data_IF_194611489217
#
_entry.id   IF_194611489217
#
_cell.length_a   1.000
_cell.length_b   1.000
_cell.length_c   1.000
_cell.angle_alpha   90.00
_cell.angle_beta   90.00
_cell.angle_gamma   90.00
#
_symmetry.space_group_name_H-M   'P 1'
#
loop_
_entity.id
_entity.type
_entity.pdbx_description
1 polymer ?
#
# COMPACT_ATOMS: atom_id res chain seq x y z
N UNK A 1 6.17 13.02 28.26
CA UNK A 1 5.93 11.93 26.63
C UNK A 1 4.81 12.74 25.71
N UNK A 2 3.62 12.29 26.34
CA UNK A 2 2.18 12.34 25.72
C UNK A 2 2.37 14.03 24.77
N UNK A 3 2.95 14.83 25.28
CA UNK A 3 2.62 16.32 24.74
C UNK A 3 4.10 16.27 23.65
N UNK A 4 5.04 15.93 23.29
CA UNK A 4 5.93 15.45 22.06
C UNK A 4 5.78 14.72 20.71
N UNK A 5 3.87 13.65 20.93
CA UNK A 5 3.69 12.92 20.15
C UNK A 5 2.49 13.74 19.73
N UNK A 6 1.71 14.50 20.57
CA UNK A 6 0.49 15.29 20.33
C UNK A 6 0.90 16.26 19.04
N UNK A 7 1.91 17.18 19.71
CA UNK A 7 2.94 17.93 18.73
C UNK A 7 3.33 17.02 16.76
N UNK A 8 4.05 16.17 17.02
CA UNK A 8 4.12 15.13 16.07
C UNK A 8 2.61 14.78 15.03
N UNK A 9 1.44 14.31 15.89
CA UNK A 9 1.10 14.04 15.13
C UNK A 9 0.22 15.42 14.51
N UNK A 10 -0.05 16.50 15.42
CA UNK A 10 -0.17 18.09 14.56
C UNK A 10 0.79 18.37 13.69
N UNK A 11 1.59 18.05 13.82
CA UNK A 11 2.54 18.85 12.36
C UNK A 11 2.82 17.62 11.31
N UNK A 12 2.34 16.59 11.39
CA UNK A 12 2.41 15.71 10.22
C UNK A 12 0.94 16.18 9.47
N UNK A 13 0.09 16.40 10.12
CA UNK A 13 -1.50 16.96 10.03
C UNK A 13 -1.14 18.03 8.56
N UNK A 14 -0.56 19.19 9.36
CA UNK A 14 -0.32 20.39 8.68
C UNK A 14 0.49 19.70 7.50
N UNK A 15 1.91 19.20 7.47
CA UNK A 15 2.48 19.06 6.77
C UNK A 15 2.05 18.06 5.43
N UNK A 16 0.21 17.34 5.52
CA UNK A 16 -0.50 16.71 4.67
C UNK A 16 -1.07 17.85 4.11
N UNK A 17 -2.00 19.26 5.02
CA UNK A 17 -2.22 20.03 4.23
C UNK A 17 -1.63 20.80 3.45
N UNK A 18 -0.46 20.79 3.61
CA UNK A 18 0.87 21.67 2.61
C UNK A 18 0.76 20.97 1.70
N UNK A 19 0.79 19.92 1.81
CA UNK A 19 1.18 19.15 0.24
C UNK A 19 -0.36 18.66 -0.44
N UNK A 20 -1.30 18.66 0.24
CA UNK A 20 -2.50 19.14 -0.80
C UNK A 20 -3.23 20.65 -1.47
N UNK A 21 -2.10 21.43 -0.24
CA UNK A 21 -2.38 22.80 -1.18
C UNK A 21 -1.33 23.17 -1.99
N UNK A 22 -0.66 22.77 -2.41
CA UNK A 22 1.00 22.39 -3.56
C UNK A 22 0.42 21.38 -4.64
N UNK A 23 -0.34 20.51 -4.37
CA UNK A 23 -0.93 19.69 -5.30
C UNK A 23 -2.10 20.42 -6.18
N UNK A 24 -2.94 21.31 -5.30
CA UNK A 24 -3.95 22.40 -5.97
C UNK A 24 -3.26 23.39 -6.98
N UNK A 25 -2.11 23.73 -6.22
CA UNK A 25 -1.38 24.90 -6.80
C UNK A 25 -0.88 24.50 -8.53
N UNK A 26 0.08 23.47 -8.29
CA UNK A 26 0.36 22.52 -9.07
C UNK A 26 -1.14 22.49 -10.85
N UNK A 27 -2.14 21.46 -10.02
CA UNK A 27 -3.07 21.03 -11.02
C UNK A 27 -3.45 22.68 -11.70
N UNK A 28 -3.88 24.15 -10.92
CA UNK A 28 -3.53 25.00 -11.27
C UNK A 28 -3.08 25.64 -12.40
N UNK A 29 -1.51 25.59 -12.33
CA UNK A 29 -0.67 25.75 -12.89
C UNK A 29 -0.11 24.84 -14.29
N UNK A 30 -0.72 23.59 -14.27
CA UNK A 30 -1.03 22.83 -15.25
C UNK A 30 -2.12 23.59 -16.22
N UNK A 31 -3.25 23.74 -16.13
CA UNK A 31 -4.29 24.32 -16.55
C UNK A 31 -3.56 25.70 -17.42
N UNK A 32 -3.22 26.75 -16.42
CA UNK A 32 -3.29 28.08 -16.70
C UNK A 32 -1.84 27.64 -18.12
N UNK A 33 -0.76 27.10 -18.19
CA UNK A 33 0.32 26.86 -18.66
C UNK A 33 0.38 25.82 -19.66
N UNK A 34 -0.43 25.07 -19.52
CA UNK A 34 -0.70 23.69 -20.78
C UNK A 34 0.68 22.69 -20.50
N UNK A 35 1.21 22.74 -18.85
CA UNK A 35 2.39 22.00 -19.14
C UNK A 35 1.58 20.56 -18.98
N UNK A 36 2.38 19.42 -18.53
CA UNK A 36 2.18 18.33 -17.56
C UNK A 36 3.33 18.40 -16.54
N UNK A 37 2.43 17.83 -15.49
CA UNK A 37 3.34 18.38 -14.33
C UNK A 37 2.71 16.85 -12.83
N UNK A 38 2.15 16.04 -14.15
CA UNK A 38 1.55 14.39 -13.13
C UNK A 38 2.70 14.03 -12.37
N UNK A 39 3.49 14.00 -12.86
CA UNK A 39 4.76 13.66 -12.04
C UNK A 39 4.99 14.38 -10.57
N UNK A 40 5.09 15.61 -10.58
CA UNK A 40 4.75 16.50 -9.56
C UNK A 40 3.49 16.20 -8.54
N UNK A 41 2.71 15.96 -9.02
CA UNK A 41 1.00 15.98 -8.43
C UNK A 41 1.62 14.54 -7.69
N UNK A 42 1.51 13.08 -8.53
CA UNK A 42 2.21 11.60 -7.93
C UNK A 42 2.79 11.89 -6.88
N UNK A 43 4.14 12.90 -6.74
CA UNK A 43 5.13 12.68 -5.89
C UNK A 43 4.35 13.28 -4.42
N UNK A 44 3.60 14.04 -4.76
CA UNK A 44 3.16 14.90 -3.43
C UNK A 44 1.77 14.19 -2.81
N UNK A 45 0.99 13.43 -3.69
CA UNK A 45 0.12 12.11 -3.46
C UNK A 45 0.67 11.52 -2.74
N UNK A 46 1.85 10.72 -2.84
CA UNK A 46 2.66 9.72 -2.68
C UNK A 46 3.33 9.98 -1.37
N UNK A 47 3.98 11.09 -1.14
CA UNK A 47 3.91 12.04 0.02
C UNK A 47 3.50 12.19 1.16
N UNK A 48 1.91 12.07 0.94
CA UNK A 48 0.71 12.59 1.77
C UNK A 48 0.43 11.24 1.90
N UNK A 49 0.17 10.40 1.40
CA UNK A 49 0.03 9.02 1.42
C UNK A 49 1.24 8.62 2.81
N UNK A 50 1.82 8.40 2.22
CA UNK A 50 3.32 8.31 3.25
C UNK A 50 2.90 8.75 4.64
N UNK A 51 3.31 10.00 5.00
CA UNK A 51 2.67 10.49 6.03
C UNK A 51 1.37 10.23 6.80
N UNK A 52 0.00 10.49 6.16
CA UNK A 52 -0.86 9.22 7.11
C UNK A 52 -0.77 7.90 7.62
N UNK A 53 -0.08 7.43 6.63
CA UNK A 53 0.38 6.00 6.79
C UNK A 53 1.19 5.60 8.15
N UNK A 54 1.91 6.51 8.20
CA UNK A 54 2.76 6.77 9.25
C UNK A 54 1.85 6.96 10.74
N UNK A 55 1.60 8.25 10.43
CA UNK A 55 0.37 8.50 11.74
C UNK A 55 -0.55 7.55 12.01
N UNK A 56 -1.08 7.04 11.25
CA UNK A 56 -1.95 5.62 11.76
C UNK A 56 -1.26 4.73 12.30
N UNK A 57 -0.45 4.41 12.16
CA UNK A 57 0.65 3.07 12.48
C UNK A 57 1.29 3.58 13.58
N UNK A 58 1.65 4.74 13.66
CA UNK A 58 2.15 5.19 14.85
C UNK A 58 0.77 5.45 16.45
N UNK A 59 -0.50 5.89 15.50
CA UNK A 59 -1.63 5.48 16.91
C UNK A 59 -1.89 4.49 16.92
N UNK A 60 -1.93 3.32 16.42
CA UNK A 60 -2.52 1.81 16.36
C UNK A 60 -0.93 1.32 17.46
N UNK A 61 -0.19 1.66 17.41
CA UNK A 61 1.05 0.74 18.02
C UNK A 61 1.17 1.11 18.85
N UNK A 62 0.65 2.65 19.62
CA UNK A 62 1.03 3.13 20.79
C UNK A 62 -0.77 3.05 21.66
N UNK A 63 -1.51 3.27 21.08
CA UNK A 63 -2.62 3.12 22.22
C UNK A 63 -3.20 1.80 21.98
N UNK A 64 -2.90 0.73 20.98
CA UNK A 64 -3.43 -0.20 21.38
C UNK A 64 -5.15 0.17 20.52
N UNK A 65 -4.99 0.59 19.60
CA UNK A 65 -6.29 0.75 19.23
C UNK A 65 -6.48 -0.42 18.36
N UNK A 66 -7.90 -1.09 18.55
CA UNK A 66 -8.13 -2.23 17.55
C UNK A 66 -8.57 -2.24 16.61
N UNK A 67 -8.40 -2.76 15.10
CA UNK A 67 -8.06 -2.46 14.01
C UNK A 67 -9.84 -2.23 13.88
N UNK A 68 -10.54 -1.60 12.86
CA UNK A 68 -11.61 -1.84 12.43
C UNK A 68 -12.32 -2.60 11.73
N UNK A 69 -11.77 -4.07 11.91
CA UNK A 69 -12.10 -4.97 11.40
C UNK A 69 -13.85 -5.44 10.97
N UNK A 70 -14.23 -5.46 9.67
CA UNK A 70 -15.50 -5.71 9.11
C UNK A 70 -15.51 -6.82 8.23
N UNK A 71 -16.36 -7.10 7.50
CA UNK A 71 -16.89 -7.89 6.46
C UNK A 71 -16.11 -6.81 5.12
N UNK A 72 -15.68 -7.64 4.57
CA UNK A 72 -15.15 -6.83 3.02
C UNK A 72 -15.46 -7.66 2.28
N UNK A 73 -15.88 -7.37 0.83
CA UNK A 73 -15.54 -8.26 -0.53
C UNK A 73 -14.46 -7.67 -1.29
N UNK A 74 -13.34 -9.12 -1.06
CA UNK A 74 -12.15 -9.10 -1.03
C UNK A 74 -11.83 -8.32 -3.00
N UNK A 75 -12.66 -9.07 -4.18
CA UNK A 75 -12.70 -8.45 -4.98
C UNK A 75 -13.09 -7.14 -5.45
N UNK A 76 -13.85 -6.35 -4.29
CA UNK A 76 -14.13 -4.99 -4.68
C UNK A 76 -12.92 -3.71 -3.98
N UNK A 77 -12.17 -4.70 -2.84
CA UNK A 77 -11.03 -3.91 -2.17
C UNK A 77 -9.75 -3.91 -3.48
N UNK A 78 -9.46 -5.53 -4.57
CA UNK A 78 -8.73 -5.17 -5.04
C UNK A 78 -9.01 -4.02 -6.60
N UNK A 79 -10.16 -4.54 -6.94
CA UNK A 79 -10.46 -3.38 -7.89
C UNK A 79 -10.27 -1.89 -7.07
N UNK A 80 -10.37 -1.32 -6.16
CA UNK A 80 -10.25 -0.06 -6.13
C UNK A 80 -8.77 0.23 -5.93
N UNK A 81 -7.72 -0.50 -5.47
CA UNK A 81 -6.55 -0.71 -5.59
C UNK A 81 -5.94 -0.42 -7.17
N UNK A 82 -7.07 -1.27 -8.02
CA UNK A 82 -6.63 -1.50 -9.38
C UNK A 82 -6.80 -0.16 -9.93
N UNK A 83 -7.91 0.55 -9.78
CA UNK A 83 -8.43 1.86 -10.54
C UNK A 83 -7.48 3.15 -9.62
N UNK A 84 -7.01 2.99 -8.61
CA UNK A 84 -6.30 4.29 -8.18
C UNK A 84 -4.79 4.28 -9.01
N UNK A 85 -4.52 3.04 -8.85
CA UNK A 85 -2.94 3.12 -9.39
C UNK A 85 -2.66 2.65 -11.16
N UNK A 86 -3.90 2.31 -11.62
CA UNK A 86 -3.83 2.02 -13.13
C UNK A 86 -3.36 2.87 -13.72
N UNK A 87 -3.52 3.90 -14.00
CA UNK A 87 -3.48 5.59 -14.89
C UNK A 87 -2.17 5.71 -14.60
N UNK A 88 -1.22 5.82 -13.69
CA UNK A 88 -0.07 5.92 -13.22
C UNK A 88 0.69 5.10 -13.52
N UNK A 89 0.57 3.63 -13.42
CA UNK A 89 1.95 2.33 -14.11
C UNK A 89 1.55 2.58 -15.51
N UNK A 90 0.46 2.90 -15.87
CA UNK A 90 0.41 3.14 -17.26
C UNK A 90 1.41 3.84 -18.02
N UNK A 91 1.11 5.26 -17.85
CA UNK A 91 2.25 6.31 -17.92
C UNK A 91 3.20 5.99 -17.70
N UNK A 92 3.94 4.77 -16.82
CA UNK A 92 5.09 4.83 -16.82
C UNK A 92 5.74 3.58 -17.59
N UNK A 93 4.44 2.81 -18.63
CA UNK A 93 4.64 1.72 -19.35
C UNK A 93 4.54 0.19 -18.55
N UNK A 94 3.64 0.27 -17.74
CA UNK A 94 3.86 -0.47 -16.90
C UNK A 94 2.34 -1.22 -16.72
N UNK A 95 1.92 -2.36 -17.06
CA UNK A 95 0.52 -2.74 -17.09
C UNK A 95 0.01 -3.73 -15.43
N UNK A 96 -1.00 -2.84 -15.10
CA UNK A 96 -1.61 -3.85 -13.77
C UNK A 96 -2.12 -4.34 -13.91
N UNK A 97 -2.02 -5.79 -13.70
CA UNK A 97 -3.06 -7.06 -14.01
C UNK A 97 -4.33 -7.25 -12.58
N UNK A 98 -5.34 -7.80 -12.58
CA UNK A 98 -6.10 -8.38 -11.07
C UNK A 98 -6.53 -9.67 -11.25
N UNK A 99 -5.95 -10.70 -10.63
CA UNK A 99 -6.48 -12.06 -10.69
C UNK A 99 -7.10 -12.39 -9.49
N UNK A 100 -8.21 -12.13 -9.33
CA UNK A 100 -9.34 -12.45 -7.52
C UNK A 100 -9.95 -13.44 -8.16
N UNK A 101 -9.62 -14.69 -7.18
CA UNK A 101 -10.40 -15.72 -7.05
C UNK A 101 -11.02 -15.77 -5.68
N UNK A 102 -11.35 -15.09 -4.71
CA UNK A 102 -11.97 -14.59 -3.58
C UNK A 102 -13.59 -13.88 -4.41
N UNK A 103 -14.04 -14.68 -3.92
CA UNK A 103 -15.99 -14.04 -4.26
C UNK A 103 -16.27 -13.75 -2.60
N UNK A 104 -15.77 -14.18 -1.77
CA UNK A 104 -16.95 -13.80 -0.69
C UNK A 104 -16.28 -12.49 0.41
N UNK A 105 -16.99 -12.46 1.10
CA UNK A 105 -16.51 -11.15 1.96
C UNK A 105 -14.96 -11.89 3.06
N UNK A 106 -14.31 -11.39 3.68
CA UNK A 106 -13.25 -11.56 4.49
C UNK A 106 -13.13 -10.47 5.49
N UNK A 107 -13.22 -10.58 7.01
CA UNK A 107 -13.04 -10.04 7.97
C UNK A 107 -11.93 -9.18 7.98
N UNK A 108 -11.82 -8.04 7.56
CA UNK A 108 -10.30 -7.61 7.69
C UNK A 108 -9.99 -5.77 8.10
N UNK A 109 -9.38 -5.00 8.40
CA UNK A 109 -9.31 -3.40 8.24
C UNK A 109 -9.29 -3.13 6.88
N UNK A 110 -10.33 -2.38 6.23
CA UNK A 110 -10.49 -2.56 4.76
C UNK A 110 -9.23 -1.02 4.37
N UNK A 111 -9.10 -0.09 4.95
CA UNK A 111 -8.47 1.11 4.87
C UNK A 111 -7.09 0.39 5.04
N UNK A 112 -6.96 -0.16 6.31
CA UNK A 112 -5.54 -0.76 6.05
C UNK A 112 -4.97 -1.49 5.20
N UNK A 113 -5.67 -2.33 5.23
CA UNK A 113 -5.05 -3.35 3.94
C UNK A 113 -5.01 -2.73 2.84
N UNK A 114 -5.79 -2.23 2.29
CA UNK A 114 -6.03 -0.92 1.17
C UNK A 114 -4.54 -0.09 0.86
N UNK A 115 -4.07 0.30 1.83
CA UNK A 115 -3.30 1.29 2.06
C UNK A 115 -1.63 0.52 1.98
N UNK A 116 -1.90 -0.80 2.69
CA UNK A 116 -0.49 -1.59 2.44
C UNK A 116 -1.10 -2.15 0.99
N UNK A 117 -1.93 -2.33 0.04
CA UNK A 117 -1.95 -3.00 -1.18
C UNK A 117 -1.62 -2.28 -2.38
N UNK A 118 -2.05 -0.59 -1.97
CA UNK A 118 -1.75 0.65 -2.58
C UNK A 118 0.18 0.88 -2.15
N UNK A 119 0.68 0.10 -1.22
CA UNK A 119 1.84 0.93 -1.05
C UNK A 119 2.79 -0.19 -2.28
N UNK A 120 2.32 -1.32 -1.51
CA UNK A 120 2.69 -2.69 -2.73
C UNK A 120 3.26 -2.77 -3.99
N UNK A 121 1.64 -2.26 -4.63
CA UNK A 121 1.72 -1.50 -6.13
C UNK A 121 2.62 -0.60 -6.45
N UNK A 122 2.55 0.19 -5.82
CA UNK A 122 3.30 1.40 -5.79
C UNK A 122 4.84 0.81 -6.21
N UNK A 123 5.46 -0.01 -5.36
CA UNK A 123 6.80 -0.17 -5.49
C UNK A 123 7.04 -0.89 -6.27
N UNK A 124 6.30 -2.50 -6.59
CA UNK A 124 6.48 -2.82 -7.67
C UNK A 124 6.34 -2.20 -9.17
N UNK A 125 5.12 -1.22 -9.20
CA UNK A 125 5.77 -0.64 -10.53
C UNK A 125 6.62 0.48 -10.66
N UNK A 126 7.78 0.30 -9.54
CA UNK A 126 8.79 1.44 -9.82
C UNK A 126 10.09 0.65 -10.13
N UNK A 127 9.93 -0.79 -10.06
CA UNK A 127 10.71 -1.79 -10.30
C UNK A 127 10.38 -2.81 -11.44
N UNK A 128 8.95 -2.91 -11.60
CA UNK A 128 8.87 -3.39 -12.94
C UNK A 128 9.20 -3.08 -14.06
N UNK A 129 9.68 -4.00 -15.14
CA UNK A 129 10.16 -3.87 -16.65
C UNK A 129 9.06 -3.61 -17.22
N UNK A 130 7.56 -3.92 -17.13
CA UNK A 130 6.28 -4.23 -17.61
C UNK A 130 5.24 -4.23 -17.19
N UNK A 131 4.71 -5.33 -15.94
CA UNK A 131 4.20 -6.04 -15.22
C UNK A 131 4.01 -6.00 -14.21
N UNK A 132 2.92 -5.36 -13.48
CA UNK A 132 2.73 -5.92 -11.97
C UNK A 132 1.24 -6.44 -12.20
N UNK A 133 1.10 -7.40 -11.03
CA UNK A 133 -0.53 -8.38 -10.91
C UNK A 133 -0.66 -8.40 -9.86
N UNK A 134 -1.80 -8.04 -9.72
CA UNK A 134 -2.33 -8.12 -7.76
C UNK A 134 -3.28 -9.39 -7.83
N UNK A 135 -3.12 -10.00 -7.20
CA UNK A 135 -3.98 -11.41 -6.97
C UNK A 135 -4.55 -11.54 -5.40
N UNK A 136 -5.51 -12.27 -5.57
CA UNK A 136 -6.38 -12.64 -4.24
C UNK A 136 -6.93 -14.22 -4.80
N UNK A 137 -6.31 -15.19 -2.95
CA UNK A 137 -6.88 -16.75 -3.44
C UNK A 137 -6.76 -17.03 -1.77
N UNK A 138 -7.86 -18.27 -1.38
CA UNK A 138 -8.15 -18.41 -0.46
C UNK A 138 -6.38 -19.57 -0.12
N UNK A 139 -5.77 -19.83 0.46
CA UNK A 139 -4.29 -20.84 0.47
C UNK A 139 -5.10 -21.14 2.56
N UNK A 140 -4.65 -22.32 2.98
CA UNK A 140 -4.83 -22.69 3.90
C UNK A 140 -5.32 -22.52 5.08
N UNK A 141 -6.35 -21.79 4.56
CA UNK A 141 -7.87 -20.77 5.78
C UNK A 141 -7.16 -19.35 5.71
N UNK A 142 -6.62 -19.09 5.21
CA UNK A 142 -6.02 -17.59 5.12
C UNK A 142 -6.46 -16.87 4.03
N UNK A 143 -7.15 -15.70 4.03
CA UNK A 143 -6.90 -14.88 2.44
C UNK A 143 -5.96 -14.24 2.07
N UNK A 144 -5.00 -14.82 0.87
CA UNK A 144 -3.43 -14.36 0.61
C UNK A 144 -3.72 -13.48 -0.06
N UNK A 145 -3.01 -12.43 -0.51
CA UNK A 145 -2.92 -11.21 -1.38
C UNK A 145 -1.66 -11.36 -1.64
N UNK A 146 -1.64 -10.92 -2.83
CA UNK A 146 -0.07 -10.86 -3.92
C UNK A 146 0.18 -9.69 -4.70
N UNK A 147 1.18 -9.04 -4.52
CA UNK A 147 1.65 -7.97 -5.24
C UNK A 147 2.83 -8.73 -6.33
N UNK A 148 3.07 -9.13 -7.46
CA UNK A 148 4.04 -9.40 -8.16
C UNK A 148 4.22 -8.84 -9.04
N UNK A 149 5.74 -8.86 -9.52
CA UNK A 149 6.46 -7.88 -10.99
C UNK A 149 7.28 -8.61 -11.75
N UNK A 150 7.33 -8.14 -12.74
CA UNK A 150 8.79 -8.48 -13.32
C UNK A 150 9.92 -7.71 -13.75
N UNK A 151 10.19 -7.42 -12.80
CA UNK A 151 11.42 -7.34 -12.27
C UNK A 151 12.75 -7.71 -11.13
N UNK A 152 13.76 -6.84 -11.51
CA UNK A 152 14.53 -7.39 -10.96
C UNK A 152 14.71 -8.62 -9.77
N UNK A 153 13.75 -8.04 -8.57
CA UNK A 153 13.46 -8.61 -7.72
C UNK A 153 14.05 -7.89 -6.52
N UNK A 154 13.63 -8.48 -4.84
CA UNK A 154 14.74 -8.05 -4.12
C UNK A 154 16.15 -7.81 -4.30
N UNK A 155 17.21 -7.37 -4.10
CA UNK A 155 18.69 -7.99 -3.75
C UNK A 155 18.95 -8.86 -2.64
N UNK A 156 17.89 -8.43 -1.51
CA UNK A 156 18.16 -9.75 -0.05
C UNK A 156 15.97 -9.34 0.45
N UNK A 157 15.68 -10.05 0.25
CA UNK A 157 14.28 -10.32 0.55
C UNK A 157 14.53 -10.38 1.80
N UNK A 158 15.27 -10.93 3.03
CA UNK A 158 14.91 -10.52 4.66
C UNK A 158 15.37 -9.42 5.13
N UNK A 159 15.94 -8.69 4.17
CA UNK A 159 16.47 -7.07 4.45
C UNK A 159 15.92 -6.31 4.08
N UNK A 160 14.77 -6.19 2.69
CA UNK A 160 14.34 -5.43 2.15
C UNK A 160 13.26 -4.89 3.00
N UNK A 161 12.47 -5.69 4.10
CA UNK A 161 11.84 -5.04 5.11
C UNK A 161 11.95 -4.11 6.01
N UNK A 162 13.61 -4.04 6.15
CA UNK A 162 14.24 -3.00 7.20
C UNK A 162 14.45 -2.03 6.38
N UNK A 163 14.87 -1.75 5.02
CA UNK A 163 14.71 -1.24 3.94
C UNK A 163 14.18 0.40 3.50
N UNK A 164 12.86 -0.05 4.02
CA UNK A 164 11.87 0.73 3.67
C UNK A 164 10.37 1.17 5.13
N UNK A 165 10.40 2.58 5.16
CA UNK A 165 9.52 2.15 5.93
C UNK A 165 8.14 1.83 6.05
N UNK A 166 7.42 1.87 4.82
CA UNK A 166 6.61 0.90 4.46
C UNK A 166 6.20 -0.46 4.27
N UNK A 167 7.67 -0.82 4.24
CA UNK A 167 7.17 -2.44 4.35
C UNK A 167 7.17 -3.17 5.55
N UNK A 168 7.94 -2.54 6.90
CA UNK A 168 7.93 -2.49 7.99
C UNK A 168 6.50 -2.06 8.98
N UNK A 169 6.04 -1.12 8.05
CA UNK A 169 4.58 -0.66 8.42
C UNK A 169 3.95 -1.50 8.41
N UNK A 170 3.58 -2.59 7.17
CA UNK A 170 3.14 -3.28 6.44
C UNK A 170 2.87 -4.33 7.11
N UNK A 171 4.33 -5.19 7.42
CA UNK A 171 4.44 -6.39 8.82
C UNK A 171 3.82 -5.88 9.64
N UNK A 172 3.98 -4.94 10.32
CA UNK A 172 3.65 -4.82 11.84
C UNK A 172 1.38 -4.26 11.49
N UNK A 173 1.01 -4.03 10.65
CA UNK A 173 -0.23 -3.43 10.44
C UNK A 173 -0.83 -4.89 10.21
N UNK A 174 -0.21 -5.88 9.42
CA UNK A 174 -0.73 -7.03 9.24
C UNK A 174 -0.79 -8.05 9.98
N UNK A 175 0.49 -8.14 11.07
CA UNK A 175 0.37 -8.78 12.76
C UNK A 175 -0.85 -8.76 13.45
N UNK A 176 -1.38 -7.08 13.26
CA UNK A 176 -2.74 -7.01 14.29
C UNK A 176 -3.76 -7.71 13.61
N UNK A 177 -3.85 -7.99 12.58
CA UNK A 177 -5.14 -9.38 12.29
C UNK A 177 -5.26 -10.68 12.78
N UNK A 178 -5.85 -10.54 13.54
CA UNK A 178 -5.46 -11.72 14.48
C UNK A 178 -7.10 -12.41 14.70
N UNK A 179 -6.88 -13.84 14.08
CA UNK A 179 -7.98 -14.64 13.92
C UNK A 179 -7.97 -15.89 14.59
N UNK A 180 -8.17 -16.67 15.92
CA UNK A 180 -8.16 -17.81 16.19
C UNK A 180 -6.71 -18.32 16.80
N UNK A 181 -6.33 -17.18 17.30
CA UNK A 181 -4.85 -17.58 17.46
C UNK A 181 -3.42 -16.92 17.00
N UNK A 182 -4.30 -17.09 15.56
CA UNK A 182 -3.06 -16.75 14.37
C UNK A 182 -3.32 -15.33 14.19
N UNK A 183 -2.04 -14.70 13.71
CA UNK A 183 -1.70 -13.33 13.48
C UNK A 183 -1.37 -13.36 11.80
N UNK A 184 -1.74 -12.05 11.09
CA UNK A 184 -1.80 -12.02 9.70
C UNK A 184 0.07 -11.70 10.08
N UNK A 185 0.42 -11.55 8.56
CA UNK A 185 1.86 -12.25 8.17
C UNK A 185 1.87 -11.40 7.03
N UNK A 186 3.21 -10.79 6.86
CA UNK A 186 3.63 -10.24 5.37
C UNK A 186 4.69 -10.90 5.11
N UNK A 187 5.15 -11.02 3.88
CA UNK A 187 6.41 -11.97 3.55
C UNK A 187 6.93 -11.39 1.92
N UNK A 188 8.31 -11.15 1.68
CA UNK A 188 8.91 -10.90 0.61
C UNK A 188 9.94 -12.38 0.17
N UNK A 189 9.77 -12.24 -1.11
CA UNK A 189 10.74 -13.11 -1.81
C UNK A 189 10.98 -12.78 -3.28
N UNK A 190 11.46 -13.73 -4.21
CA UNK A 190 11.83 -13.03 -5.27
C UNK A 190 10.96 -14.52 -6.15
N UNK A 191 10.79 -14.49 -7.28
CA UNK A 191 10.37 -15.23 -8.89
C UNK A 191 8.81 -15.07 -8.59
N UNK A 192 8.14 -15.92 -7.80
CA UNK A 192 6.49 -15.52 -8.40
C UNK A 192 6.33 -16.42 -9.66
N UNK A 193 5.24 -15.67 -10.26
CA UNK A 193 5.01 -16.58 -11.53
C UNK A 193 5.62 -15.23 -13.21
N UNK A 194 5.52 -13.64 -12.47
CA UNK A 194 6.64 -13.04 -12.97
C UNK A 194 7.84 -13.14 -13.33
N UNK A 195 8.25 -13.22 -12.21
CA UNK A 195 10.11 -13.71 -11.86
C UNK A 195 10.60 -12.40 -11.35
N UNK A 196 9.98 -11.47 -11.07
CA UNK A 196 10.45 -10.30 -10.06
C UNK A 196 10.49 -10.63 -8.38
N UNK A 197 9.93 -9.30 -8.48
CA UNK A 197 9.91 -9.09 -6.38
C UNK A 197 8.26 -9.69 -6.24
N UNK A 198 8.06 -10.56 -5.40
CA UNK A 198 7.07 -10.61 -4.88
C UNK A 198 6.64 -9.98 -3.44
N UNK A 199 5.33 -9.68 -3.18
CA UNK A 199 5.34 -9.01 -2.07
C UNK A 199 3.58 -10.11 -1.60
N UNK A 200 3.81 -10.59 -0.33
CA UNK A 200 2.71 -11.21 -0.12
C UNK A 200 1.93 -11.16 1.18
N UNK A 201 0.73 -10.58 1.33
CA UNK A 201 -0.03 -10.05 2.42
C UNK A 201 -0.87 -11.55 3.17
N UNK A 202 -0.92 -12.21 4.21
CA UNK A 202 -1.46 -13.41 4.47
C UNK A 202 -2.39 -13.10 5.58
N UNK A 203 -3.91 -12.72 5.67
CA UNK A 203 -4.74 -12.67 6.87
C UNK A 203 -5.48 -14.04 6.92
N UNK A 204 -5.49 -14.14 8.64
CA UNK A 204 -6.51 -15.76 8.92
C UNK A 204 -7.90 -15.10 9.06
#
# INVERSE_FOLDING_TARGET
MHRLLDILASGVHDAKNQLFAAESMIATAEKAHGVDLGEARYAIEAAAGRLSRTLTTYRLLRHGASLAVVPTVVADLCEEVLLAQAKQLERAGVRLGLACSVLDEWPLDRDLVGDILNNAVQNAGRHARSRVELSAVLEGGDLVLRVEDDGPGFADPSTAAAGGTGLLVGERLAALHVRRGRSGALLLCNGGRLGGAVFELRLP
#
